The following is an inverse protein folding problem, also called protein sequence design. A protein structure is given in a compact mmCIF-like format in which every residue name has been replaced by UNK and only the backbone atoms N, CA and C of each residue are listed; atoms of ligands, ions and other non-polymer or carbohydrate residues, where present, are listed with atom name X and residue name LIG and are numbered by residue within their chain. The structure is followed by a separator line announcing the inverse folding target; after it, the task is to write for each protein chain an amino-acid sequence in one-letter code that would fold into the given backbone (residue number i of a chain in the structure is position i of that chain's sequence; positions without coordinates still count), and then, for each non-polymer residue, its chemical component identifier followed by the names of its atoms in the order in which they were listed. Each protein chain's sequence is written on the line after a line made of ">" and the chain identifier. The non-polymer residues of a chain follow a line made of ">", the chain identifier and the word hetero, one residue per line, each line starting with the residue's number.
data_IF_911249009079
#
_entry.id   IF_911249009079
#
_cell.length_a   1.000
_cell.length_b   1.000
_cell.length_c   1.000
_cell.angle_alpha   90.00
_cell.angle_beta   90.00
_cell.angle_gamma   90.00
#
_symmetry.space_group_name_H-M   'P 1'
#
loop_
_entity.id
_entity.type
_entity.pdbx_description
1 polymer ?
#
# COMPACT_ATOMS: atom_id res chain seq x y z
N UNK A 1 29.53 -16.84 -52.47
CA UNK A 1 28.50 -16.90 -51.34
C UNK A 1 27.25 -16.29 -51.45
N UNK A 2 26.53 -17.35 -50.90
CA UNK A 2 24.80 -16.80 -52.05
C UNK A 2 24.18 -15.84 -51.03
N UNK A 3 23.29 -14.71 -51.54
CA UNK A 3 23.01 -13.57 -50.79
C UNK A 3 21.25 -14.19 -51.00
N UNK A 4 21.01 -14.38 -50.50
CA UNK A 4 19.12 -15.07 -49.82
C UNK A 4 18.26 -13.99 -49.67
N UNK A 5 17.85 -13.13 -50.99
CA UNK A 5 16.81 -11.62 -50.64
C UNK A 5 15.55 -12.40 -50.03
N UNK A 6 14.56 -11.98 -48.92
CA UNK A 6 13.65 -12.23 -48.75
C UNK A 6 12.74 -11.79 -49.19
N UNK A 7 11.99 -12.40 -49.70
CA UNK A 7 10.85 -10.96 -50.75
C UNK A 7 9.24 -11.03 -49.73
N UNK A 8 9.42 -9.69 -49.01
CA UNK A 8 8.22 -10.04 -48.20
C UNK A 8 7.00 -9.29 -49.16
N UNK A 9 6.14 -10.17 -48.83
CA UNK A 9 4.70 -9.98 -49.12
C UNK A 9 4.12 -8.77 -48.40
N UNK A 10 3.27 -8.23 -49.09
CA UNK A 10 2.81 -6.72 -48.12
C UNK A 10 1.35 -7.26 -47.58
N UNK A 11 0.46 -8.14 -47.82
CA UNK A 11 -0.92 -8.86 -48.33
C UNK A 11 -0.79 -9.60 -46.76
N UNK A 12 0.03 -10.22 -45.57
CA UNK A 12 -0.02 -10.69 -45.07
C UNK A 12 -0.27 -9.84 -43.43
N UNK A 13 -1.43 -9.38 -42.99
CA UNK A 13 -1.57 -8.69 -41.45
C UNK A 13 -0.56 -9.57 -40.39
N UNK A 14 0.04 -8.71 -39.88
CA UNK A 14 1.35 -9.15 -39.60
C UNK A 14 0.55 -9.38 -37.92
N UNK A 15 0.08 -10.51 -37.74
CA UNK A 15 -0.30 -11.48 -36.29
C UNK A 15 0.56 -11.61 -35.26
N UNK A 16 1.84 -10.68 -34.80
CA UNK A 16 3.06 -10.86 -34.01
C UNK A 16 2.44 -9.52 -33.40
N UNK A 17 1.10 -9.85 -32.52
CA UNK A 17 0.91 -9.72 -30.97
C UNK A 17 0.70 -10.22 -30.34
N UNK A 18 2.11 -10.86 -30.05
CA UNK A 18 2.19 -11.84 -28.71
C UNK A 18 2.24 -11.48 -27.51
N UNK A 19 0.68 -11.35 -27.24
CA UNK A 19 0.43 -10.79 -26.05
C UNK A 19 1.05 -11.48 -25.15
N UNK A 20 2.05 -10.84 -24.39
CA UNK A 20 2.54 -11.68 -22.96
C UNK A 20 1.18 -12.46 -22.20
N UNK A 21 1.06 -13.58 -22.21
CA UNK A 21 -0.48 -13.84 -21.46
C UNK A 21 0.21 -13.24 -19.93
N UNK A 22 -1.16 -12.87 -19.37
CA UNK A 22 -1.02 -12.46 -18.10
C UNK A 22 -0.12 -12.78 -16.66
N UNK A 23 0.27 -12.62 -15.98
CA UNK A 23 1.11 -13.38 -15.12
C UNK A 23 0.48 -13.90 -14.78
N UNK A 24 0.98 -15.23 -14.55
CA UNK A 24 -0.21 -16.28 -13.90
C UNK A 24 0.15 -16.59 -12.47
N UNK A 25 -0.58 -15.98 -11.94
CA UNK A 25 -0.68 -15.93 -10.06
C UNK A 25 -0.21 -17.05 -9.72
N UNK A 26 0.95 -17.26 -8.77
CA UNK A 26 1.34 -18.16 -8.05
C UNK A 26 0.16 -18.07 -7.03
N UNK A 27 -0.49 -19.39 -6.43
CA UNK A 27 -1.49 -19.01 -5.27
C UNK A 27 -0.92 -19.93 -4.02
N UNK A 28 0.09 -20.09 -4.58
CA UNK A 28 1.23 -21.05 -3.21
C UNK A 28 1.87 -19.99 -2.30
N UNK A 29 2.11 -18.77 -2.83
CA UNK A 29 2.78 -17.35 -2.81
C UNK A 29 1.28 -16.41 -1.58
N UNK A 30 2.35 -15.34 -1.61
CA UNK A 30 1.22 -14.25 -0.82
C UNK A 30 0.52 -13.75 -2.22
N UNK A 31 -0.95 -13.84 -2.08
CA UNK A 31 -1.52 -13.26 -3.49
C UNK A 31 -1.24 -11.63 -3.65
N UNK A 32 -0.80 -11.01 -2.57
CA UNK A 32 -0.87 -9.24 -2.75
C UNK A 32 0.42 -9.03 -3.36
N UNK A 33 2.00 -9.44 -2.61
CA UNK A 33 3.07 -9.37 -3.58
C UNK A 33 3.63 -10.50 -3.95
N UNK A 34 3.34 -11.27 -4.47
CA UNK A 34 3.77 -12.60 -4.91
C UNK A 34 5.59 -12.73 -5.35
N UNK A 35 5.62 -12.76 -3.46
CA UNK A 35 7.40 -12.87 -3.24
C UNK A 35 7.41 -13.97 -2.02
N UNK A 36 8.54 -14.65 -2.13
CA UNK A 36 8.53 -15.72 -1.45
C UNK A 36 9.60 -14.70 -0.09
N UNK A 37 9.08 -14.92 1.26
CA UNK A 37 9.77 -14.43 2.54
C UNK A 37 9.86 -15.17 3.85
N UNK A 38 10.22 -14.84 4.57
CA UNK A 38 10.31 -15.78 5.84
C UNK A 38 9.12 -15.21 6.67
N UNK A 39 8.51 -14.52 6.18
CA UNK A 39 6.97 -14.58 6.77
C UNK A 39 6.08 -15.15 6.72
N UNK A 40 5.46 -16.34 7.74
CA UNK A 40 4.55 -17.36 7.30
C UNK A 40 3.09 -16.82 6.96
N UNK A 41 3.17 -17.76 5.65
CA UNK A 41 1.77 -17.37 4.73
C UNK A 41 0.56 -17.50 6.02
N UNK A 42 -0.05 -16.82 5.89
CA UNK A 42 -1.97 -17.06 6.76
C UNK A 42 -2.70 -17.31 5.38
N UNK A 43 -3.29 -18.17 5.70
CA UNK A 43 -4.89 -18.80 5.28
C UNK A 43 -5.65 -18.71 6.43
N UNK A 44 -7.06 -18.16 5.51
CA UNK A 44 -8.12 -18.00 6.39
C UNK A 44 -8.64 -19.20 7.13
N UNK A 45 -8.28 -20.73 6.47
CA UNK A 45 -8.80 -21.99 6.92
C UNK A 45 -7.93 -22.39 8.04
N UNK A 46 -7.03 -22.05 8.82
CA UNK A 46 -6.28 -22.15 10.33
C UNK A 46 -6.96 -22.29 11.05
N UNK A 47 -8.08 -21.72 11.60
CA UNK A 47 -9.20 -22.17 12.36
C UNK A 47 -10.89 -22.31 12.46
N UNK A 48 -11.33 -23.65 11.87
CA UNK A 48 -12.15 -23.90 12.53
C UNK A 48 -13.84 -23.31 12.38
N UNK A 49 -13.83 -22.98 11.38
CA UNK A 49 -15.05 -22.42 10.62
C UNK A 49 -14.92 -21.89 8.95
N UNK A 50 -16.25 -21.97 8.12
CA UNK A 50 -16.37 -21.32 7.16
C UNK A 50 -16.95 -19.82 7.26
N UNK A 51 -16.10 -19.35 8.27
CA UNK A 51 -16.59 -17.91 8.23
C UNK A 51 -15.86 -17.06 7.29
N UNK A 52 -16.09 -17.09 5.95
CA UNK A 52 -16.10 -16.24 4.44
C UNK A 52 -15.94 -14.97 4.89
N UNK A 53 -15.55 -14.34 5.78
CA UNK A 53 -15.83 -12.82 5.94
C UNK A 53 -14.10 -12.48 5.15
N UNK A 54 -13.36 -13.40 5.34
CA UNK A 54 -11.80 -12.35 5.42
C UNK A 54 -11.55 -12.45 3.68
N UNK A 55 -12.08 -12.75 3.11
CA UNK A 55 -11.82 -12.89 1.48
C UNK A 55 -13.01 -11.60 1.49
N UNK A 56 -13.44 -11.98 1.98
CA UNK A 56 -15.07 -10.79 1.81
C UNK A 56 -14.09 -9.34 1.71
N UNK A 57 -13.98 -8.95 2.90
CA UNK A 57 -13.36 -7.84 3.34
C UNK A 57 -11.94 -7.45 2.76
N UNK A 58 -11.04 -8.34 2.23
CA UNK A 58 -10.02 -8.04 1.44
C UNK A 58 -10.44 -8.04 0.13
N UNK A 59 -11.31 -8.28 -0.53
CA UNK A 59 -11.73 -7.88 -1.78
C UNK A 59 -12.23 -6.35 -1.99
N UNK A 60 -13.44 -6.51 -0.86
CA UNK A 60 -14.39 -4.97 -0.28
C UNK A 60 -12.54 -4.02 -0.68
N UNK A 61 -11.19 -4.47 0.38
CA UNK A 61 -10.33 -3.55 0.51
C UNK A 61 -9.62 -2.83 -0.96
N UNK A 62 -9.16 -4.10 -1.92
CA UNK A 62 -9.24 -4.70 -3.02
C UNK A 62 -9.73 -3.28 -4.19
N UNK A 63 -11.03 -3.61 -3.99
CA UNK A 63 -11.88 -2.41 -4.82
C UNK A 63 -11.62 -1.51 -4.51
N UNK A 64 -12.07 -1.02 -3.43
CA UNK A 64 -11.86 0.62 -2.73
C UNK A 64 -10.93 1.08 -3.33
N UNK A 65 -9.37 0.21 -2.99
CA UNK A 65 -8.40 0.96 -3.32
C UNK A 65 -7.79 1.35 -4.91
N UNK A 66 -8.79 -0.06 -5.64
CA UNK A 66 -8.97 -0.10 -7.26
C UNK A 66 -9.84 1.41 -7.79
N UNK A 67 -10.48 1.86 -7.03
CA UNK A 67 -11.22 2.83 -6.97
C UNK A 67 -10.98 4.38 -7.08
N UNK A 68 -9.77 4.56 -6.18
CA UNK A 68 -9.03 5.25 -5.57
C UNK A 68 -7.86 6.03 -6.32
N UNK A 69 -7.61 4.65 -7.61
CA UNK A 69 -6.73 4.86 -8.60
C UNK A 69 -5.14 4.39 -7.80
N UNK A 70 -5.12 4.22 -6.61
CA UNK A 70 -4.04 4.53 -5.66
C UNK A 70 -3.80 3.40 -4.40
N UNK A 71 -2.46 2.34 -5.31
CA UNK A 71 -2.64 1.10 -5.02
C UNK A 71 -1.54 0.86 -4.03
N UNK A 72 -1.68 0.50 -2.40
CA UNK A 72 -0.46 0.47 -1.65
C UNK A 72 0.42 -0.16 -2.41
N UNK A 73 0.76 -0.87 -3.01
CA UNK A 73 1.73 -1.46 -3.15
C UNK A 73 0.95 -1.74 -5.04
N UNK A 74 2.31 -2.43 -6.20
CA UNK A 74 2.00 -2.86 -7.70
C UNK A 74 1.56 -4.20 -7.32
N UNK A 75 -0.36 -3.73 -7.37
CA UNK A 75 -0.78 -5.41 -7.73
C UNK A 75 -2.39 -5.07 -8.28
N UNK A 76 -2.22 -5.63 -9.90
CA UNK A 76 -3.24 -5.92 -10.52
C UNK A 76 -4.39 -7.04 -10.20
N UNK A 77 -5.49 -6.24 -9.69
CA UNK A 77 -6.89 -6.74 -9.30
C UNK A 77 -7.51 -8.18 -10.23
N UNK A 78 -6.74 -7.60 -11.21
CA UNK A 78 -7.76 -8.55 -12.33
C UNK A 78 -7.04 -9.80 -12.95
N UNK A 79 -5.93 -9.99 -12.28
CA UNK A 79 -5.07 -11.61 -11.87
C UNK A 79 -5.74 -11.93 -11.04
N UNK A 80 -6.47 -11.94 -10.03
CA UNK A 80 -6.98 -12.07 -8.77
C UNK A 80 -8.55 -12.83 -9.60
N UNK A 81 -8.77 -12.63 -10.52
CA UNK A 81 -10.58 -12.97 -11.36
C UNK A 81 -10.21 -13.82 -12.12
N UNK A 82 -11.02 -15.36 -11.65
CA UNK A 82 -10.94 -15.70 -13.17
C UNK A 82 -12.67 -15.69 -14.51
N UNK A 83 -12.79 -15.02 -14.20
CA UNK A 83 -14.65 -14.74 -14.71
C UNK A 83 -15.45 -14.85 -13.59
N UNK A 84 -15.33 -15.39 -12.42
CA UNK A 84 -16.56 -15.44 -11.53
C UNK A 84 -16.22 -14.71 -10.24
N UNK A 85 -15.59 -13.83 -10.19
CA UNK A 85 -15.12 -12.71 -9.24
C UNK A 85 -14.09 -13.00 -8.32
N UNK A 86 -13.39 -11.65 -7.92
CA UNK A 86 -12.06 -11.67 -7.04
C UNK A 86 -12.37 -12.52 -6.11
N UNK A 87 -13.47 -12.41 -4.97
CA UNK A 87 -13.77 -12.83 -3.72
C UNK A 87 -13.74 -14.90 -4.27
N UNK A 88 -14.93 -14.96 -5.27
CA UNK A 88 -14.92 -16.46 -5.45
C UNK A 88 -13.56 -17.48 -5.69
N UNK A 89 -12.63 -16.24 -6.83
CA UNK A 89 -11.38 -17.16 -7.49
C UNK A 89 -10.85 -16.89 -5.89
N UNK A 90 -10.19 -15.86 -4.37
CA UNK A 90 -9.62 -16.42 -3.78
C UNK A 90 -10.28 -17.46 -2.84
N UNK A 91 -11.46 -17.68 -3.16
CA UNK A 91 -11.68 -19.05 -1.98
C UNK A 91 -11.32 -20.41 -2.81
N UNK A 92 -11.65 -20.57 -3.99
CA UNK A 92 -11.14 -21.79 -4.68
C UNK A 92 -10.03 -21.92 -4.84
N UNK A 93 -8.87 -20.89 -4.94
CA UNK A 93 -7.17 -21.14 -4.75
C UNK A 93 -7.21 -21.08 -3.15
N UNK A 94 -8.06 -21.26 -2.49
CA UNK A 94 -7.16 -21.21 -0.79
C UNK A 94 -6.40 -20.12 -0.54
N UNK A 95 -6.59 -18.56 -1.07
CA UNK A 95 -5.41 -18.00 -1.38
C UNK A 95 -4.97 -17.55 0.32
N UNK A 96 -3.38 -17.58 0.34
CA UNK A 96 -2.60 -16.98 1.12
C UNK A 96 -2.21 -15.79 0.82
N UNK A 97 -2.02 -15.37 2.52
CA UNK A 97 -1.13 -13.86 2.22
C UNK A 97 -0.22 -13.62 3.38
N UNK A 98 1.06 -12.70 2.96
CA UNK A 98 1.23 -12.35 4.83
C UNK A 98 0.44 -11.26 5.33
N UNK A 99 0.48 -11.35 6.62
CA UNK A 99 -0.18 -10.21 7.65
C UNK A 99 0.31 -8.84 7.53
N UNK A 100 1.56 -8.44 7.18
CA UNK A 100 1.85 -7.42 6.44
C UNK A 100 0.95 -6.89 5.80
N UNK A 101 1.40 -7.51 4.29
CA UNK A 101 0.49 -7.44 2.79
C UNK A 101 -0.73 -6.91 3.56
N UNK A 102 -1.73 -8.10 4.21
CA UNK A 102 -2.93 -7.54 4.17
C UNK A 102 -3.30 -6.50 4.91
N UNK A 103 -2.58 -6.05 5.79
CA UNK A 103 -2.55 -4.76 6.86
C UNK A 103 -2.51 -3.77 5.90
N UNK A 104 -1.76 -3.50 4.62
CA UNK A 104 -1.70 -2.23 3.78
C UNK A 104 -3.66 -2.06 3.12
N UNK A 105 -4.43 -3.13 3.30
CA UNK A 105 -5.43 -3.05 2.65
C UNK A 105 -6.70 -2.98 3.56
N UNK A 106 -6.29 -2.25 5.18
CA UNK A 106 -7.29 -2.32 5.83
C UNK A 106 -7.75 -0.76 5.70
N UNK A 107 -9.50 -0.55 6.30
CA UNK A 107 -9.83 0.21 6.30
C UNK A 107 -9.86 1.82 7.02
N UNK A 108 -8.81 1.58 7.79
CA UNK A 108 -7.89 3.06 8.19
C UNK A 108 -6.95 3.14 7.16
N UNK A 109 -6.14 2.71 6.84
CA UNK A 109 -5.14 2.96 5.51
C UNK A 109 -6.11 3.44 4.38
N UNK A 110 -7.48 2.82 4.18
CA UNK A 110 -7.76 3.67 3.03
C UNK A 110 -8.49 4.98 3.43
N UNK A 111 -8.98 5.34 4.75
CA UNK A 111 -9.69 6.46 4.97
C UNK A 111 -8.23 7.19 5.22
N UNK A 112 -7.20 6.90 5.59
CA UNK A 112 -6.11 8.01 5.30
C UNK A 112 -5.85 8.24 3.91
N UNK A 113 -5.37 7.05 2.65
CA UNK A 113 -5.45 7.43 1.50
C UNK A 113 -6.64 8.13 1.09
N UNK A 114 -7.86 8.23 1.12
CA UNK A 114 -8.84 8.91 0.87
C UNK A 114 -8.83 10.24 0.87
N UNK A 115 -8.54 10.64 2.48
CA UNK A 115 -8.21 11.74 2.65
C UNK A 115 -6.87 12.51 1.81
N UNK A 116 -5.98 12.00 1.96
CA UNK A 116 -4.64 12.46 1.47
C UNK A 116 -5.02 13.13 0.03
N UNK A 117 -5.96 12.04 -1.12
CA UNK A 117 -6.72 12.46 -2.33
C UNK A 117 -7.56 13.58 -2.32
N UNK A 118 -8.08 13.65 -1.33
CA UNK A 118 -8.97 15.24 -1.25
C UNK A 118 -8.47 16.61 -0.64
N UNK A 119 -6.94 16.17 -0.21
CA UNK A 119 -6.22 17.41 0.06
C UNK A 119 -5.40 17.32 -1.03
N UNK A 120 -5.23 16.11 -1.75
CA UNK A 120 -4.05 16.96 -2.81
C UNK A 120 -4.91 17.70 -3.69
N UNK A 121 -5.99 17.77 -4.24
CA UNK A 121 -7.00 18.45 -4.85
C UNK A 121 -6.82 20.03 -4.84
N UNK A 122 -5.90 20.92 -3.84
CA UNK A 122 -5.64 21.75 -3.46
C UNK A 122 -4.18 22.41 -3.68
N UNK A 123 -3.60 22.44 -4.93
CA UNK A 123 -2.08 22.71 -5.51
C UNK A 123 -0.76 22.14 -4.99
N UNK A 124 -0.35 22.01 -6.31
CA UNK A 124 0.86 22.06 -6.18
C UNK A 124 1.52 23.20 -5.76
N UNK A 125 2.07 22.78 -4.62
CA UNK A 125 3.54 23.53 -4.34
C UNK A 125 4.41 22.69 -3.37
N UNK A 126 5.11 22.33 -3.66
CA UNK A 126 6.64 22.18 -3.08
C UNK A 126 6.90 21.75 -1.74
N UNK A 127 6.67 20.96 -0.90
CA UNK A 127 6.59 20.69 0.66
C UNK A 127 7.22 19.64 0.93
N UNK A 128 8.73 19.72 1.72
CA UNK A 128 8.89 18.69 2.54
C UNK A 128 8.39 18.56 3.59
N UNK A 129 8.05 16.85 4.10
CA UNK A 129 7.42 16.54 5.19
C UNK A 129 8.07 17.08 6.67
N UNK A 130 7.57 18.12 7.05
CA UNK A 130 7.73 18.74 8.24
C UNK A 130 6.88 17.84 9.53
N UNK A 131 7.12 17.33 9.99
CA UNK A 131 7.00 16.58 11.24
C UNK A 131 5.67 17.71 12.44
N UNK A 132 4.40 17.87 12.00
CA UNK A 132 3.80 18.73 12.89
C UNK A 132 3.43 17.85 14.10
N UNK A 133 4.08 18.60 15.31
CA UNK A 133 3.92 18.59 16.67
C UNK A 133 2.65 19.57 16.75
N UNK A 134 1.50 19.73 17.19
CA UNK A 134 0.19 20.08 17.10
C UNK A 134 0.47 21.26 17.58
N UNK A 135 0.11 22.75 16.68
CA UNK A 135 0.34 24.27 17.48
C UNK A 135 -1.17 24.23 17.54
N UNK A 136 -1.51 24.52 18.68
CA UNK A 136 -2.79 25.56 19.15
C UNK A 136 -2.46 26.82 18.84
N UNK A 137 -3.32 27.46 18.13
CA UNK A 137 -3.39 28.61 18.11
C UNK A 137 -4.71 29.17 18.05
N UNK A 138 -5.04 30.27 19.10
CA UNK A 138 -4.81 31.10 19.64
C UNK A 138 -5.90 31.46 20.14
N UNK A 139 -6.18 31.67 21.48
CA UNK A 139 -6.70 32.54 22.49
C UNK A 139 -6.19 33.25 23.17
N UNK A 140 -5.56 34.63 23.16
CA UNK A 140 -5.11 36.15 23.98
C UNK A 140 -5.70 35.61 25.84
N UNK A 141 -4.72 35.61 26.49
CA UNK A 141 -4.30 36.54 27.11
C UNK A 141 -3.08 36.31 28.56
N UNK A 142 -2.33 36.03 29.37
CA UNK A 142 -0.89 36.39 29.44
C UNK A 142 -0.58 35.79 30.95
N UNK A 143 0.02 34.71 31.28
CA UNK A 143 0.50 34.22 32.14
C UNK A 143 1.88 33.71 31.80
N UNK A 144 2.91 34.50 32.08
CA UNK A 144 4.26 34.26 32.44
C UNK A 144 4.50 33.19 33.10
N UNK A 145 4.74 32.01 32.71
CA UNK A 145 4.86 30.66 33.00
C UNK A 145 6.30 30.07 32.61
N UNK A 146 7.49 30.43 33.02
CA UNK A 146 9.00 30.07 32.53
C UNK A 146 8.37 28.66 32.11
N UNK A 147 9.04 28.34 30.45
CA UNK A 147 8.98 26.56 30.53
C UNK A 147 9.83 25.93 31.60
N UNK A 148 9.56 24.82 31.72
CA UNK A 148 9.87 23.95 32.54
C UNK A 148 10.03 22.72 31.88
N UNK A 149 11.27 22.06 32.43
CA UNK A 149 11.86 21.02 31.91
C UNK A 149 10.93 19.86 32.56
N UNK A 150 10.04 19.06 31.64
CA UNK A 150 8.99 17.92 32.14
C UNK A 150 9.91 16.73 33.42
N UNK A 151 11.01 16.62 32.64
CA UNK A 151 11.35 15.44 33.63
C UNK A 151 12.20 16.29 35.10
N UNK A 152 12.72 17.00 35.39
CA UNK A 152 13.50 17.78 36.14
C UNK A 152 12.95 18.72 36.93
N UNK A 153 11.34 19.16 36.13
CA UNK A 153 10.74 20.24 36.85
C UNK A 153 11.66 21.37 37.11
N UNK A 154 12.59 21.71 36.03
CA UNK A 154 13.49 23.22 36.77
C UNK A 154 13.22 24.34 35.24
N UNK A 155 13.62 25.51 35.83
CA UNK A 155 13.16 26.18 34.12
C UNK A 155 13.77 26.09 33.22
N UNK A 156 13.69 26.26 31.81
CA UNK A 156 14.31 26.22 30.44
C UNK A 156 15.14 27.25 30.94
N UNK A 157 16.79 27.45 30.25
CA UNK A 157 17.37 28.43 30.18
C UNK A 157 18.60 28.49 31.03
N UNK A 158 18.87 28.27 32.53
CA UNK A 158 19.30 28.73 33.79
C UNK A 158 20.79 27.21 33.93
N UNK A 159 20.17 26.64 33.04
CA UNK A 159 21.36 25.42 33.25
C UNK A 159 22.56 25.59 32.11
N UNK A 160 23.59 26.19 32.43
CA UNK A 160 25.09 26.14 31.79
C UNK A 160 25.00 24.61 31.07
N UNK A 161 25.07 24.93 29.89
CA UNK A 161 25.37 23.54 28.92
C UNK A 161 26.73 22.82 28.87
N UNK A 162 26.87 21.74 29.98
CA UNK A 162 27.98 21.52 30.08
C UNK A 162 28.56 20.85 28.60
N UNK A 163 29.66 21.02 28.01
CA UNK A 163 30.25 20.41 26.86
C UNK A 163 30.28 18.89 26.97
N UNK A 164 29.79 17.69 26.37
CA UNK A 164 30.28 16.97 26.04
C UNK A 164 30.90 16.34 25.79
N UNK A 165 32.23 16.13 26.53
CA UNK A 165 33.69 15.25 25.86
C UNK A 165 33.57 14.12 25.10
N UNK A 166 33.83 14.01 23.57
CA UNK A 166 33.72 12.82 22.96
C UNK A 166 34.41 11.82 23.44
#
# INVERSE_FOLDING_TARGET
>A
MAKRHILIDPAQPSTSNQSRPPPRTNWELCILCQAETDEPLQCLRSTMKPSGSGYASLTEGLLQFKGLRHMPMELNVNRLDDGDGVEATLRTHSAQWHKKCRLKFNKKMFDQQSRAESASGQQSSTGTPTVHTRSAAAHRLPQSTEPICFFCKKPAGTADLHEAAT
#
